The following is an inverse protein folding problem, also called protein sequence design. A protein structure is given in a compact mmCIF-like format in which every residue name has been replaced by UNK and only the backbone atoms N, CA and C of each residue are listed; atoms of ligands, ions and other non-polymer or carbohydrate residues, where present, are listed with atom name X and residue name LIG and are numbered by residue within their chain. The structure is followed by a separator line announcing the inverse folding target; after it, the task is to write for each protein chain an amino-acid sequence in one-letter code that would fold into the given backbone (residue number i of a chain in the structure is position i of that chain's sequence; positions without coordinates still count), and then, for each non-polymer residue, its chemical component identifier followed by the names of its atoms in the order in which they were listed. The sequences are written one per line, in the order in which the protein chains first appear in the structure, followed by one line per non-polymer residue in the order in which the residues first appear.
data_IF_815907381123
#
_entry.id   IF_815907381123
#
_cell.length_a   1.000
_cell.length_b   1.000
_cell.length_c   1.000
_cell.angle_alpha   90.00
_cell.angle_beta   90.00
_cell.angle_gamma   90.00
#
_symmetry.space_group_name_H-M   'P 1'
#
loop_
_entity.id
_entity.type
_entity.pdbx_description
1 polymer ?
#
# COMPACT_ATOMS: atom_id res chain seq x y z
N UNK A 1 15.71 1.89 -13.16
CA UNK A 1 14.79 2.60 -12.46
C UNK A 1 13.66 1.68 -12.20
N UNK A 2 13.56 0.68 -13.48
CA UNK A 2 12.41 -0.19 -12.99
C UNK A 2 12.75 -1.12 -12.02
N UNK A 3 13.84 -1.79 -12.39
CA UNK A 3 14.11 -3.03 -11.06
C UNK A 3 14.34 -2.97 -9.77
N UNK A 4 14.95 -1.26 -9.62
CA UNK A 4 14.48 -1.21 -8.15
C UNK A 4 13.48 -1.14 -7.63
N UNK A 5 12.43 -0.37 -8.40
CA UNK A 5 11.14 -0.44 -7.56
C UNK A 5 10.54 -1.47 -7.68
N UNK A 6 10.34 -2.55 -8.58
CA UNK A 6 10.42 -3.87 -8.56
C UNK A 6 10.65 -4.62 -7.51
N UNK A 7 11.64 -4.28 -6.98
CA UNK A 7 12.37 -4.82 -6.08
C UNK A 7 11.82 -4.39 -4.59
N UNK A 8 11.87 -3.27 -4.32
CA UNK A 8 10.83 -2.37 -3.15
C UNK A 8 9.66 -2.82 -3.21
N UNK A 9 9.07 -2.89 -4.60
CA UNK A 9 7.47 -3.64 -4.10
C UNK A 9 7.66 -5.07 -3.28
N UNK A 10 8.16 -5.54 -4.08
CA UNK A 10 8.73 -7.05 -3.53
C UNK A 10 8.71 -7.14 -2.15
N UNK A 11 10.07 -6.76 -1.41
CA UNK A 11 10.49 -6.21 -0.24
C UNK A 11 8.87 -5.64 0.76
N UNK A 12 8.39 -4.64 0.26
CA UNK A 12 6.77 -4.16 1.09
C UNK A 12 6.11 -5.28 1.12
N UNK A 13 5.36 -6.30 0.04
CA UNK A 13 4.86 -7.21 0.41
C UNK A 13 5.26 -8.47 0.65
N UNK A 14 6.55 -8.62 1.23
CA UNK A 14 7.41 -9.86 1.79
C UNK A 14 7.36 -8.69 3.50
N UNK A 15 7.49 -7.60 3.74
CA UNK A 15 7.38 -7.38 5.13
C UNK A 15 6.25 -7.24 5.66
N UNK A 16 5.12 -6.87 4.64
CA UNK A 16 3.85 -7.14 5.12
C UNK A 16 3.05 -8.73 5.62
N UNK A 17 3.18 -9.53 4.52
CA UNK A 17 2.90 -10.79 4.84
C UNK A 17 4.20 -11.20 6.25
N UNK A 18 4.93 -11.20 6.51
CA UNK A 18 5.98 -11.09 7.36
C UNK A 18 5.41 -10.74 8.99
N UNK A 19 4.76 -9.49 8.85
CA UNK A 19 3.86 -8.54 9.98
C UNK A 19 2.88 -9.58 10.38
N UNK A 20 1.87 -10.07 9.58
CA UNK A 20 1.16 -10.92 9.54
C UNK A 20 1.54 -12.34 10.04
N UNK A 21 2.74 -12.86 9.47
CA UNK A 21 2.97 -14.25 10.03
C UNK A 21 3.50 -14.09 11.60
N UNK A 22 4.20 -13.15 11.74
CA UNK A 22 5.10 -13.06 13.23
C UNK A 22 4.11 -12.57 14.16
N UNK A 23 2.66 -12.06 13.93
CA UNK A 23 1.59 -11.65 14.79
C UNK A 23 0.25 -12.70 14.67
N UNK A 24 0.31 -13.74 13.92
CA UNK A 24 -0.85 -14.07 13.73
C UNK A 24 -1.38 -14.96 15.10
N UNK A 25 -0.90 -15.01 16.08
CA UNK A 25 -1.43 -15.40 17.64
C UNK A 25 -1.59 -14.21 18.07
N UNK A 26 -1.39 -13.25 17.78
CA UNK A 26 -1.93 -11.85 18.51
C UNK A 26 -3.56 -11.81 18.46
N UNK A 27 -3.90 -12.34 17.22
CA UNK A 27 -5.41 -12.13 17.15
C UNK A 27 -6.55 -12.85 18.01
N UNK A 28 -5.96 -14.02 18.65
CA UNK A 28 -6.27 -14.66 19.38
C UNK A 28 -6.34 -14.44 20.93
N UNK A 29 -5.33 -13.84 21.06
CA UNK A 29 -5.01 -13.00 22.38
C UNK A 29 -6.00 -11.94 22.91
N UNK A 30 -7.50 -12.23 23.41
CA UNK A 30 -7.99 -11.25 23.83
C UNK A 30 -7.33 -10.74 25.26
N UNK A 31 -6.98 -10.05 25.36
CA UNK A 31 -6.81 -9.09 26.88
C UNK A 31 -5.26 -9.24 27.34
N UNK A 32 -4.08 -9.90 26.81
CA UNK A 32 -2.73 -9.90 27.43
C UNK A 32 -1.87 -9.40 27.04
N UNK A 33 -1.79 -9.11 25.81
CA UNK A 33 -0.65 -8.61 24.64
C UNK A 33 -0.95 -7.05 24.32
N UNK A 34 -1.09 -5.84 24.86
CA UNK A 34 -1.64 -4.61 23.95
C UNK A 34 -0.32 -4.27 23.45
N UNK A 35 0.57 -4.67 23.95
CA UNK A 35 2.19 -4.00 23.13
C UNK A 35 2.14 -4.57 21.75
N UNK A 36 1.81 -5.77 22.16
CA UNK A 36 2.20 -7.11 20.49
C UNK A 36 1.11 -6.65 19.66
N UNK A 37 -0.02 -6.53 19.96
CA UNK A 37 -1.17 -6.12 19.37
C UNK A 37 -1.25 -4.37 18.52
N UNK A 38 -0.96 -3.62 19.27
CA UNK A 38 -0.42 -1.90 18.94
C UNK A 38 0.67 -2.32 17.96
N UNK A 39 1.74 -3.10 17.97
CA UNK A 39 2.87 -2.73 16.87
C UNK A 39 2.48 -3.44 15.61
N UNK A 40 1.37 -4.46 15.96
CA UNK A 40 0.69 -5.40 14.32
C UNK A 40 -0.52 -4.37 13.99
N UNK A 41 -0.81 -3.69 14.99
CA UNK A 41 -1.87 -2.45 14.40
C UNK A 41 -1.55 -1.19 13.34
N UNK A 42 -0.41 -1.28 14.05
CA UNK A 42 0.76 0.08 13.02
C UNK A 42 0.91 -0.34 11.96
N UNK A 43 1.79 -1.36 12.00
CA UNK A 43 2.61 -1.94 11.20
C UNK A 43 1.50 -2.37 9.78
N UNK A 44 0.95 -2.95 10.39
CA UNK A 44 -0.16 -3.33 9.52
C UNK A 44 -0.67 -2.09 8.63
N UNK A 45 -1.50 -1.06 9.48
CA UNK A 45 -2.47 -0.08 8.64
C UNK A 45 -1.01 0.85 7.92
N UNK A 46 -0.11 0.81 8.14
CA UNK A 46 1.15 1.11 7.33
C UNK A 46 1.55 0.89 6.59
N UNK A 47 2.11 -0.78 6.31
CA UNK A 47 2.33 -1.78 5.06
C UNK A 47 1.37 -1.92 4.35
N UNK A 48 0.07 -2.35 4.89
CA UNK A 48 -1.03 -2.56 4.53
C UNK A 48 -1.92 -1.25 3.63
N UNK A 49 -1.74 0.12 3.62
CA UNK A 49 -2.13 0.59 3.44
C UNK A 49 -1.78 1.28 2.07
N UNK A 50 -3.24 1.19 1.17
CA UNK A 50 -3.43 1.34 -0.40
C UNK A 50 -2.70 2.27 -1.13
N UNK A 51 -2.56 3.40 -0.45
CA UNK A 51 -1.08 4.52 -1.28
C UNK A 51 0.13 3.88 -0.94
N UNK A 52 0.62 3.20 0.07
CA UNK A 52 1.94 2.63 -0.24
C UNK A 52 2.01 0.96 -0.95
N UNK A 53 0.98 0.91 -1.37
CA UNK A 53 0.90 -0.16 -2.43
C UNK A 53 0.74 0.53 -3.75
N UNK A 54 -0.19 1.59 -3.96
CA UNK A 54 -0.44 2.23 -4.83
C UNK A 54 0.86 3.33 -5.85
N UNK A 55 1.69 3.92 -4.52
CA UNK A 55 2.93 4.74 -5.24
C UNK A 55 4.25 3.63 -6.14
N UNK A 56 3.94 2.41 -5.96
CA UNK A 56 4.65 1.50 -6.63
C UNK A 56 4.27 1.67 -7.98
N UNK A 57 2.79 1.47 -8.27
CA UNK A 57 2.55 1.57 -9.60
C UNK A 57 2.90 2.72 -10.32
N UNK A 58 2.52 4.04 -9.52
CA UNK A 58 2.49 4.96 -10.04
C UNK A 58 4.04 4.80 -10.59
N UNK A 59 5.13 4.77 -9.92
CA UNK A 59 6.29 4.51 -10.08
C UNK A 59 6.68 4.10 -11.46
N UNK A 60 5.91 3.01 -10.97
CA UNK A 60 6.51 2.09 -12.77
C UNK A 60 5.75 2.66 -13.44
N UNK A 61 4.58 3.54 -13.93
CA UNK A 61 4.49 4.00 -15.10
C UNK A 61 4.93 5.33 -15.11
N UNK A 62 5.71 5.96 -14.59
CA UNK A 62 7.00 7.01 -14.96
C UNK A 62 7.87 6.50 -15.70
N UNK A 63 8.63 5.32 -15.37
CA UNK A 63 8.79 4.57 -16.61
C UNK A 63 9.07 4.46 -17.69
N UNK A 64 7.70 4.46 -18.13
CA UNK A 64 6.88 4.28 -19.99
C UNK A 64 6.26 6.33 -20.18
N UNK A 65 7.08 7.04 -19.93
CA UNK A 65 6.20 8.37 -20.26
C UNK A 65 6.12 7.94 -21.97
N UNK A 66 4.57 8.52 -22.15
CA UNK A 66 4.06 8.40 -23.51
C UNK A 66 3.43 7.00 -23.78
N UNK A 67 3.98 5.81 -23.20
CA UNK A 67 4.04 4.32 -23.59
C UNK A 67 2.78 4.43 -23.05
N UNK A 68 1.39 4.33 -22.91
CA UNK A 68 0.30 4.28 -22.41
C UNK A 68 -0.28 2.56 -22.27
N UNK A 69 -0.20 1.49 -23.03
CA UNK A 69 -0.04 0.24 -22.58
C UNK A 69 1.08 0.02 -21.72
N UNK A 70 1.90 0.08 -21.61
CA UNK A 70 2.95 -0.45 -21.13
C UNK A 70 3.28 0.23 -19.53
N UNK A 71 2.67 1.10 -19.43
CA UNK A 71 2.52 2.00 -18.25
C UNK A 71 1.13 1.12 -17.22
N UNK A 72 0.16 0.94 -17.87
CA UNK A 72 -0.72 0.44 -17.91
C UNK A 72 -0.54 -1.18 -17.30
N UNK A 73 0.27 -1.80 -18.14
CA UNK A 73 0.58 -3.21 -17.73
C UNK A 73 1.51 -3.37 -16.77
N UNK A 74 2.62 -2.53 -16.83
CA UNK A 74 3.62 -2.10 -15.28
C UNK A 74 3.04 -1.69 -14.30
N UNK A 75 1.61 -1.24 -14.38
CA UNK A 75 1.46 -0.45 -12.73
C UNK A 75 0.52 -1.21 -12.36
N UNK A 76 -0.40 -2.27 -13.25
CA UNK A 76 -0.98 -3.62 -13.13
C UNK A 76 -0.10 -4.66 -12.29
N UNK A 77 0.90 -5.33 -13.01
CA UNK A 77 1.85 -6.01 -12.69
C UNK A 77 1.94 -6.01 -11.52
N UNK A 78 2.96 -4.85 -10.74
CA UNK A 78 3.23 -4.80 -9.59
C UNK A 78 2.35 -4.84 -8.54
N UNK A 79 1.19 -4.03 -8.78
CA UNK A 79 0.46 -4.60 -7.94
C UNK A 79 0.13 -5.83 -7.20
N UNK A 80 -0.66 -6.11 -8.70
CA UNK A 80 -1.14 -8.27 -8.77
C UNK A 80 0.38 -8.48 -8.29
N UNK A 81 1.74 -8.69 -8.35
CA UNK A 81 2.91 -8.93 -7.89
C UNK A 81 2.84 -9.26 -6.46
N UNK A 82 2.71 -7.66 -6.38
CA UNK A 82 2.67 -7.61 -4.43
C UNK A 82 1.44 -8.68 -3.94
N UNK A 83 0.68 -8.28 -4.26
CA UNK A 83 -0.49 -9.37 -3.53
C UNK A 83 -0.70 -10.25 -3.76
N UNK A 84 0.24 -11.33 -5.14
CA UNK A 84 0.08 -12.68 -4.95
C UNK A 84 1.33 -13.02 -3.86
N UNK A 85 2.25 -12.59 -3.71
CA UNK A 85 3.41 -12.70 -3.22
C UNK A 85 3.31 -12.59 -1.76
N UNK A 86 2.51 -11.37 -1.06
CA UNK A 86 1.53 -10.97 0.48
C UNK A 86 0.85 -12.63 0.68
N UNK A 87 0.18 -12.97 -0.41
CA UNK A 87 -0.86 -13.79 0.10
C UNK A 87 -0.32 -15.44 -0.30
N UNK A 88 0.46 -15.42 -1.08
CA UNK A 88 1.34 -16.77 -1.28
C UNK A 88 2.12 -17.08 -0.04
N UNK A 89 2.54 -15.94 0.49
CA UNK A 89 3.37 -16.28 1.87
C UNK A 89 2.57 -16.53 3.01
N UNK A 90 1.45 -15.99 3.38
CA UNK A 90 0.63 -16.09 3.85
C UNK A 90 -0.17 -17.51 4.15
N UNK A 91 -0.35 -18.46 2.52
CA UNK A 91 -0.47 -19.77 3.08
C UNK A 91 1.18 -20.74 2.85
N UNK A 92 1.86 -20.34 2.26
CA UNK A 92 3.17 -21.34 2.47
C UNK A 92 3.42 -21.08 4.03
N UNK A 93 3.51 -20.23 5.10
CA UNK A 93 3.45 -20.69 6.86
C UNK A 93 1.92 -20.64 7.52
N UNK A 94 1.12 -21.10 6.86
CA UNK A 94 -0.10 -21.63 7.55
C UNK A 94 -0.85 -20.36 8.00
N UNK A 95 -0.57 -19.68 7.97
CA UNK A 95 -1.11 -18.19 8.60
C UNK A 95 -2.97 -17.88 7.63
N UNK A 96 -3.15 -18.59 6.57
CA UNK A 96 -4.19 -19.03 5.72
C UNK A 96 -4.45 -19.96 5.03
N UNK A 97 -5.25 -20.95 4.75
CA UNK A 97 -5.32 -21.42 3.56
C UNK A 97 -5.56 -20.92 2.47
N UNK A 98 -5.79 -21.61 1.14
CA UNK A 98 -5.88 -20.87 -0.62
C UNK A 98 -7.00 -20.49 -0.18
N UNK A 99 -8.13 -20.93 0.13
CA UNK A 99 -9.22 -19.95 -0.44
C UNK A 99 -9.77 -19.28 0.39
N UNK A 100 -8.63 -18.78 2.09
CA UNK A 100 -9.08 -17.43 2.61
C UNK A 100 -8.59 -16.69 2.22
N UNK A 101 -6.96 -17.12 1.58
CA UNK A 101 -5.90 -16.50 1.17
C UNK A 101 -6.37 -16.01 -0.57
N UNK A 102 -7.56 -15.92 -1.36
CA UNK A 102 -7.63 -15.74 -2.60
C UNK A 102 -9.03 -15.76 -2.92
N UNK A 103 -9.78 -16.39 -2.68
CA UNK A 103 -11.33 -16.63 -2.28
C UNK A 103 -11.76 -15.24 -1.70
N UNK A 104 -11.58 -15.13 -0.12
CA UNK A 104 -12.25 -14.08 0.61
C UNK A 104 -11.40 -12.73 0.56
N UNK A 105 -9.78 -13.08 0.02
CA UNK A 105 -9.71 -11.19 -0.63
C UNK A 105 -9.79 -11.12 -1.77
N UNK A 106 -10.43 -11.99 -2.71
CA UNK A 106 -10.08 -11.42 -3.72
C UNK A 106 -10.87 -9.94 -4.04
N UNK A 107 -11.85 -9.42 -3.78
CA UNK A 107 -11.98 -7.52 -3.13
C UNK A 107 -10.59 -7.13 -4.08
N UNK A 108 -9.52 -7.42 -3.18
CA UNK A 108 -8.22 -6.66 -3.64
C UNK A 108 -7.74 -7.03 -4.88
N UNK A 109 -7.77 -8.08 -4.86
CA UNK A 109 -7.02 -8.17 -6.74
C UNK A 109 -8.08 -7.79 -7.74
N UNK A 110 -9.30 -7.28 -7.48
CA UNK A 110 -10.20 -6.65 -8.45
C UNK A 110 -10.27 -5.44 -8.10
N UNK A 111 -9.30 -4.56 -7.05
CA UNK A 111 -9.14 -3.32 -6.46
C UNK A 111 -7.86 -2.66 -7.36
N UNK A 112 -6.55 -3.89 -7.62
CA UNK A 112 -5.65 -4.07 -8.40
C UNK A 112 -5.66 -3.61 -9.83
N UNK A 113 -7.08 -4.10 -10.56
CA UNK A 113 -7.03 -4.21 -11.88
C UNK A 113 -7.28 -3.19 -11.86
N UNK A 114 -8.53 -2.39 -11.18
CA UNK A 114 -8.45 -1.19 -11.08
C UNK A 114 -7.29 0.38 -11.26
N UNK A 115 -6.77 0.18 -9.94
CA UNK A 115 -6.01 1.19 -8.94
C UNK A 115 -4.57 1.16 -9.80
N UNK A 116 -4.23 -0.18 -10.26
CA UNK A 116 -3.28 -0.41 -11.13
C UNK A 116 -2.71 0.61 -12.59
N UNK A 117 -4.17 0.53 -13.30
CA UNK A 117 -3.48 0.99 -14.81
C UNK A 117 -4.04 2.53 -14.60
N UNK A 118 -4.84 2.70 -13.57
CA UNK A 118 -5.27 4.24 -13.34
C UNK A 118 -4.33 5.15 -12.84
N UNK A 119 -3.20 4.61 -11.77
CA UNK A 119 -1.97 5.01 -11.28
C UNK A 119 -0.83 4.52 -12.37
N UNK A 120 -0.66 3.46 -12.59
CA UNK A 120 0.15 3.25 -13.74
C UNK A 120 0.27 4.63 -15.00
N UNK A 121 -1.25 4.79 -15.44
CA UNK A 121 -1.10 5.85 -16.46
C UNK A 121 -0.82 7.13 -15.70
N UNK A 122 -1.94 7.43 -14.24
CA UNK A 122 -1.19 8.58 -14.24
C UNK A 122 0.08 8.60 -13.86
N UNK A 123 1.34 7.83 -13.26
CA UNK A 123 2.55 7.92 -13.50
C UNK A 123 3.27 8.43 -14.87
N UNK A 124 2.50 7.94 -15.91
CA UNK A 124 3.29 7.58 -17.35
C UNK A 124 2.84 9.54 -17.90
N UNK A 125 1.72 9.85 -17.07
CA UNK A 125 1.27 11.00 -17.42
C UNK A 125 2.12 12.80 -16.73
N UNK A 126 2.63 12.08 -15.52
CA UNK A 126 3.39 13.06 -14.79
C UNK A 126 4.30 13.73 -15.76
N UNK A 127 4.92 12.74 -16.73
CA UNK A 127 5.79 13.26 -17.17
C UNK A 127 5.76 14.23 -18.72
N UNK A 128 4.10 14.80 -18.84
CA UNK A 128 3.61 15.27 -19.66
C UNK A 128 3.06 16.72 -18.40
N UNK A 129 2.08 16.37 -17.70
CA UNK A 129 1.08 16.97 -16.69
C UNK A 129 1.72 16.81 -15.12
N UNK A 130 2.57 17.78 -14.79
CA UNK A 130 3.28 17.69 -13.49
C UNK A 130 2.17 17.70 -12.11
N UNK A 131 1.33 18.71 -12.77
CA UNK A 131 -0.24 17.96 -11.52
C UNK A 131 -0.73 16.69 -11.12
N UNK A 132 -0.14 15.80 -11.94
CA UNK A 132 -0.61 13.98 -11.61
C UNK A 132 0.63 13.84 -10.72
N UNK A 133 1.66 14.67 -10.03
CA UNK A 133 2.41 14.29 -9.18
C UNK A 133 2.06 14.66 -7.76
N UNK A 134 1.28 15.56 -7.62
CA UNK A 134 0.06 15.77 -6.49
C UNK A 134 -0.95 14.83 -6.35
N UNK A 135 -1.37 14.44 -7.28
CA UNK A 135 -2.73 12.97 -6.80
C UNK A 135 -1.63 12.03 -5.77
N UNK A 136 -0.66 11.61 -6.21
CA UNK A 136 0.47 10.49 -5.31
C UNK A 136 0.24 11.41 -3.95
N UNK A 137 0.58 12.69 -3.88
CA UNK A 137 1.00 12.79 -2.21
C UNK A 137 -0.80 13.49 -1.57
N UNK A 138 -1.79 13.84 -2.40
CA UNK A 138 -2.87 13.65 -2.24
C UNK A 138 -3.34 12.69 -1.57
N UNK A 139 -2.93 11.27 -2.13
CA UNK A 139 -3.40 9.71 -1.79
C UNK A 139 -3.20 10.02 -0.10
N UNK A 140 -1.64 10.03 -0.16
CA UNK A 140 -0.73 10.06 1.33
C UNK A 140 -1.66 10.81 2.33
N UNK A 141 -2.27 11.76 2.30
CA UNK A 141 -2.36 12.44 2.98
C UNK A 141 -4.19 12.68 2.95
N UNK A 142 -4.80 12.15 1.89
CA UNK A 142 -6.00 11.48 2.19
C UNK A 142 -6.42 9.90 2.49
N UNK A 143 -5.16 9.11 2.42
CA UNK A 143 -6.15 8.20 3.01
C UNK A 143 -6.15 7.26 4.48
N UNK A 144 -5.57 8.46 5.69
CA UNK A 144 -5.30 8.06 6.62
C UNK A 144 -6.93 8.18 7.26
N UNK A 145 -7.46 9.41 6.43
CA UNK A 145 -8.82 9.99 7.05
C UNK A 145 -10.48 9.22 6.31
N UNK A 146 -9.63 8.34 5.71
CA UNK A 146 -10.88 7.82 4.32
C UNK A 146 -10.62 6.73 5.39
N UNK A 147 -9.27 5.74 5.49
CA UNK A 147 -9.32 4.39 5.86
C UNK A 147 -9.64 4.64 7.93
N UNK A 148 -10.29 5.55 8.06
CA UNK A 148 -10.61 6.10 9.76
C UNK A 148 -9.40 5.77 10.71
N UNK A 149 -8.46 6.17 10.46
CA UNK A 149 -6.90 6.13 10.87
C UNK A 149 -6.91 7.50 12.08
N UNK A 150 -7.89 8.58 11.11
CA UNK A 150 -7.68 9.79 12.12
C UNK A 150 -9.22 10.04 13.25
N UNK A 151 -8.99 10.96 14.09
CA UNK A 151 -10.40 10.59 15.09
C UNK A 151 -11.80 11.39 14.30
N UNK A 152 -12.58 10.89 14.26
CA UNK A 152 -13.89 11.35 14.05
C UNK A 152 -13.89 11.24 11.97
N UNK A 153 -13.10 10.63 11.81
CA UNK A 153 -12.74 10.52 9.95
C UNK A 153 -13.67 9.45 9.89
N UNK A 154 -13.99 8.71 10.33
CA UNK A 154 -14.60 6.72 10.05
C UNK A 154 -16.06 7.24 9.88
N UNK A 155 -16.50 6.56 8.58
CA UNK A 155 -18.15 6.14 8.06
C UNK A 155 -18.38 4.73 9.09
N UNK A 156 -17.26 4.14 9.25
CA UNK A 156 -16.68 2.63 9.89
C UNK A 156 -16.74 2.67 11.70
N UNK A 157 -17.00 2.38 12.12
CA UNK A 157 -16.82 1.64 13.71
C UNK A 157 -15.53 1.18 13.32
N UNK A 158 -14.47 1.76 13.20
CA UNK A 158 -12.86 1.42 13.52
C UNK A 158 -12.35 2.14 14.98
N UNK A 159 -11.96 1.17 15.90
CA UNK A 159 -11.96 2.32 17.10
C UNK A 159 -10.56 2.77 17.03
N UNK A 160 -10.46 3.90 16.83
CA UNK A 160 -9.45 4.72 16.63
C UNK A 160 -7.94 4.67 17.60
N UNK A 161 -7.40 3.40 17.39
CA UNK A 161 -6.43 3.36 18.29
C UNK A 161 -5.07 4.00 18.17
N UNK A 162 -4.60 4.79 19.71
CA UNK A 162 -3.27 5.04 19.12
C UNK A 162 -2.22 4.38 17.92
N UNK A 163 -2.27 3.27 17.52
CA UNK A 163 -1.44 2.87 16.81
C UNK A 163 -1.89 3.05 15.64
N UNK A 164 -3.68 3.74 15.07
CA UNK A 164 -4.43 4.26 14.18
C UNK A 164 -3.19 5.50 13.98
N UNK A 165 -3.42 6.37 14.67
CA UNK A 165 -2.63 7.79 15.02
C UNK A 165 -0.96 7.84 14.65
N UNK A 166 -0.13 6.79 14.82
CA UNK A 166 1.05 7.14 14.59
C UNK A 166 0.77 6.16 13.05
N UNK A 167 0.05 5.58 12.57
CA UNK A 167 0.13 5.32 11.52
C UNK A 167 -0.48 6.42 10.13
N UNK A 168 -1.10 7.12 10.57
CA UNK A 168 -1.93 8.02 10.16
C UNK A 168 -0.02 9.35 9.80
N UNK A 169 0.13 9.76 11.16
CA UNK A 169 1.23 10.28 10.84
C UNK A 169 2.88 9.67 10.00
N UNK A 170 3.00 9.09 10.40
CA UNK A 170 3.87 8.18 9.00
C UNK A 170 3.38 8.22 8.20
N UNK A 171 2.46 7.65 7.38
CA UNK A 171 1.71 8.01 6.31
C UNK A 171 2.05 9.39 5.48
N UNK A 172 1.49 10.40 6.44
CA UNK A 172 2.15 11.89 6.51
C UNK A 172 3.70 12.65 6.09
N UNK A 173 4.18 11.44 6.69
CA UNK A 173 5.28 11.80 6.60
C UNK A 173 5.87 11.45 5.32
N UNK A 174 5.56 10.36 5.09
CA UNK A 174 6.14 9.68 3.90
C UNK A 174 5.64 10.42 2.48
N UNK A 175 4.17 10.87 2.62
CA UNK A 175 3.98 11.74 1.72
C UNK A 175 4.50 12.95 1.09
N UNK A 176 4.85 13.62 2.62
CA UNK A 176 5.56 14.72 2.60
C UNK A 176 6.94 14.36 2.06
N UNK A 177 7.77 13.23 2.52
CA UNK A 177 8.95 12.96 1.78
C UNK A 177 8.88 12.69 0.31
N UNK A 178 7.64 12.13 0.28
CA UNK A 178 7.72 11.96 -1.33
C UNK A 178 7.48 13.44 -2.46
N UNK A 179 6.68 14.63 -1.41
CA UNK A 179 6.60 15.15 -2.33
C UNK A 179 7.44 16.52 -2.49
N UNK A 180 8.94 16.20 -1.34
CA UNK A 180 10.01 17.09 -1.00
C UNK A 180 10.89 16.24 -2.64
N UNK A 181 11.17 14.74 -2.38
CA UNK A 181 11.85 14.00 -3.41
C UNK A 181 11.57 14.71 -4.60
N UNK A 182 10.31 14.62 -5.15
CA UNK A 182 9.74 14.91 -6.55
C UNK A 182 10.21 16.95 -6.82
N UNK A 183 10.06 17.31 -5.76
CA UNK A 183 10.71 18.80 -5.96
C UNK A 183 12.22 18.81 -6.63
N UNK A 184 12.33 18.28 -5.97
CA UNK A 184 14.28 17.94 -5.81
C UNK A 184 14.67 17.02 -7.20
N UNK A 185 13.98 16.23 -8.12
CA UNK A 185 14.22 15.78 -9.15
C UNK A 185 13.57 16.51 -10.02
N UNK A 186 13.07 17.66 -10.10
CA UNK A 186 12.68 18.57 -11.26
C UNK A 186 13.29 19.71 -11.03
N UNK A 187 14.17 20.41 -10.62
CA UNK A 187 15.62 21.25 -10.15
C UNK A 187 16.80 20.68 -10.95
#
# INVERSE_FOLDING_TARGET
MSRHIFAAGFIIAVAYAAVHIAFADATLLTGTAPLRLSVRNYLGNVLGSGMVWGIFSYLMGKNFPGRWLKALLAGTGIIVMMLTVHYTLLVVFGVYNWREAFEYNAQWFFLALFSGPVLGLAGAASARFRWFDYLAVLGFLLEPVVAGLVPGSSYLPRTTTIPGYFAAATLWLIGAGFFIWQRRSTR
#
